data_IF_724041197811
#
_entry.id   IF_724041197811
#
_cell.length_a   1.000
_cell.length_b   1.000
_cell.length_c   1.000
_cell.angle_alpha   90.00
_cell.angle_beta   90.00
_cell.angle_gamma   90.00
#
_symmetry.space_group_name_H-M   'P 1'
#
loop_
_entity.id
_entity.type
_entity.pdbx_description
1 polymer ?
#
# COMPACT_ATOMS: atom_id res chain seq x y z
N UNK A 1 0.30 38.47 -39.00
CA UNK A 1 0.93 38.19 -37.91
C UNK A 1 0.51 36.63 -37.63
N UNK A 2 1.97 35.86 -37.90
CA UNK A 2 2.20 34.40 -37.20
C UNK A 2 2.53 34.45 -36.28
N UNK A 3 1.50 33.91 -35.39
CA UNK A 3 1.54 32.97 -33.91
C UNK A 3 2.71 31.98 -33.90
N UNK A 4 3.69 31.96 -33.66
CA UNK A 4 4.78 30.88 -33.39
C UNK A 4 4.16 30.82 -32.13
N UNK A 5 3.83 29.36 -31.99
CA UNK A 5 3.89 28.08 -30.70
C UNK A 5 4.95 28.16 -30.18
N UNK A 6 5.75 28.39 -29.83
CA UNK A 6 7.11 28.19 -28.82
C UNK A 6 6.88 26.97 -27.80
N UNK A 7 7.14 26.14 -28.55
CA UNK A 7 7.20 24.50 -27.68
C UNK A 7 8.47 24.47 -26.99
N UNK A 8 7.91 24.66 -25.51
CA UNK A 8 8.95 24.34 -24.21
C UNK A 8 8.99 22.96 -24.32
N UNK A 9 10.11 22.73 -24.77
CA UNK A 9 10.59 21.21 -24.22
C UNK A 9 10.24 20.50 -22.84
N UNK A 10 9.28 19.86 -22.56
CA UNK A 10 9.45 18.62 -21.41
C UNK A 10 10.47 18.17 -20.78
N UNK A 11 11.21 18.71 -19.95
CA UNK A 11 12.05 17.74 -19.56
C UNK A 11 11.37 16.73 -18.55
N UNK A 12 11.05 15.08 -19.17
CA UNK A 12 10.96 14.18 -18.95
C UNK A 12 11.82 13.81 -17.82
N UNK A 13 11.74 14.05 -16.77
CA UNK A 13 12.58 13.58 -15.45
C UNK A 13 12.50 11.80 -15.21
N UNK A 14 13.35 11.36 -15.97
CA UNK A 14 14.11 10.02 -15.96
C UNK A 14 14.70 10.00 -14.46
N UNK A 15 13.74 9.92 -13.60
CA UNK A 15 14.07 9.16 -11.91
C UNK A 15 14.13 7.93 -12.43
N UNK A 16 14.93 7.10 -13.07
CA UNK A 16 15.11 5.79 -12.17
C UNK A 16 15.02 5.38 -10.89
N UNK A 17 13.81 4.21 -11.23
CA UNK A 17 13.70 4.14 -10.42
C UNK A 17 14.90 3.09 -8.80
N UNK A 18 15.94 3.80 -8.71
CA UNK A 18 17.18 3.22 -8.00
C UNK A 18 16.46 2.06 -6.99
N UNK A 19 16.26 0.40 -7.60
CA UNK A 19 16.02 -0.24 -7.03
C UNK A 19 16.59 -1.62 -7.08
N UNK A 20 17.94 -0.66 -7.48
CA UNK A 20 19.42 -1.38 -7.27
C UNK A 20 20.51 -1.43 -6.62
N UNK A 21 20.31 -2.15 -5.02
CA UNK A 21 21.44 -2.07 -4.25
C UNK A 21 22.30 -3.87 -4.94
N UNK A 22 22.67 -3.81 -5.81
CA UNK A 22 23.93 -4.95 -6.19
C UNK A 22 24.50 -5.14 -4.97
N UNK A 23 24.04 -5.96 -3.69
CA UNK A 23 25.61 -6.50 -2.58
C UNK A 23 26.57 -6.88 -3.49
N UNK A 24 27.21 -6.04 -3.70
CA UNK A 24 28.81 -7.27 -4.27
C UNK A 24 29.34 -7.59 -3.05
N UNK A 25 29.56 -8.74 -3.40
CA UNK A 25 30.66 -9.74 -2.33
C UNK A 25 31.34 -8.80 -1.99
N UNK A 26 31.53 -9.36 -0.64
CA UNK A 26 33.27 -8.74 0.17
C UNK A 26 33.54 -9.84 0.53
N UNK A 27 34.78 -10.21 0.64
CA UNK A 27 35.58 -11.96 0.67
C UNK A 27 35.43 -12.93 1.74
N UNK A 28 35.58 -13.78 0.88
CA UNK A 28 35.65 -15.16 2.06
C UNK A 28 36.60 -14.88 2.96
N UNK A 29 36.82 -14.42 4.17
CA UNK A 29 38.42 -14.75 5.11
C UNK A 29 37.86 -15.97 5.50
N UNK A 30 38.47 -17.21 5.55
CA UNK A 30 38.64 -18.96 6.12
C UNK A 30 39.14 -18.49 7.45
N UNK A 31 38.49 -18.76 8.27
CA UNK A 31 40.07 -19.50 9.74
C UNK A 31 38.81 -20.67 10.08
N UNK A 32 39.64 -22.09 9.92
CA UNK A 32 39.83 -23.21 10.68
C UNK A 32 40.71 -22.67 11.46
N UNK A 33 40.94 -23.54 12.84
CA UNK A 33 40.35 -24.09 13.53
C UNK A 33 40.68 -24.25 14.84
N UNK A 34 40.01 -23.90 16.13
CA UNK A 34 40.22 -25.16 17.76
C UNK A 34 39.06 -24.95 17.83
N UNK A 35 38.75 -26.96 17.78
CA UNK A 35 37.87 -27.46 18.80
C UNK A 35 38.41 -28.06 20.28
N UNK A 36 37.40 -27.12 21.22
CA UNK A 36 37.85 -27.95 22.62
C UNK A 36 36.56 -28.17 23.40
N UNK A 37 36.19 -29.16 23.28
CA UNK A 37 34.68 -29.35 23.98
C UNK A 37 34.65 -28.98 25.56
N UNK A 38 32.98 -28.80 25.78
CA UNK A 38 32.12 -29.34 27.12
C UNK A 38 31.28 -27.77 27.25
N UNK A 39 29.97 -28.51 27.30
CA UNK A 39 29.02 -28.93 27.99
C UNK A 39 27.76 -29.15 27.62
N UNK A 40 26.90 -29.83 27.73
CA UNK A 40 25.70 -30.28 27.47
C UNK A 40 24.65 -29.70 28.23
N UNK A 41 24.35 -28.43 27.74
CA UNK A 41 23.26 -28.26 28.26
C UNK A 41 22.03 -28.63 27.44
N UNK A 42 21.31 -29.31 28.15
CA UNK A 42 20.19 -29.87 28.11
C UNK A 42 19.36 -28.89 26.97
N UNK A 43 18.55 -29.82 26.01
CA UNK A 43 17.46 -29.65 25.27
C UNK A 43 16.54 -28.66 25.93
N UNK A 44 16.04 -27.41 26.08
CA UNK A 44 15.16 -26.34 26.34
C UNK A 44 14.10 -26.85 25.57
N UNK A 45 12.97 -27.26 25.13
CA UNK A 45 11.72 -27.33 24.46
C UNK A 45 11.65 -25.83 24.33
N UNK A 46 11.68 -25.96 22.87
CA UNK A 46 11.59 -24.79 22.04
C UNK A 46 10.01 -24.27 22.34
N UNK A 47 10.08 -24.07 23.51
CA UNK A 47 8.55 -22.80 23.60
C UNK A 47 8.05 -22.12 22.68
N UNK A 48 7.13 -22.13 21.69
CA UNK A 48 6.41 -21.82 20.61
C UNK A 48 6.72 -19.93 20.74
N UNK A 49 7.60 -19.58 20.96
CA UNK A 49 7.81 -18.06 20.87
C UNK A 49 6.65 -17.24 19.66
N UNK A 50 6.03 -16.57 20.29
CA UNK A 50 4.90 -15.81 19.35
C UNK A 50 5.97 -15.01 19.28
N UNK A 51 6.26 -15.00 17.84
CA UNK A 51 7.05 -13.87 17.21
C UNK A 51 6.41 -12.44 16.98
N UNK A 52 6.39 -11.86 17.99
CA UNK A 52 5.89 -10.29 18.48
C UNK A 52 5.90 -9.52 16.55
N UNK A 53 5.21 -8.61 16.81
CA UNK A 53 4.89 -7.70 15.80
C UNK A 53 6.27 -6.69 15.90
N UNK A 54 7.10 -5.98 14.57
CA UNK A 54 7.79 -5.44 14.64
C UNK A 54 6.95 -4.09 14.29
N UNK A 55 7.63 -2.97 15.44
CA UNK A 55 7.42 -1.68 15.72
C UNK A 55 7.77 -1.19 14.78
N UNK A 56 6.95 -0.43 14.63
CA UNK A 56 7.84 0.91 13.34
C UNK A 56 7.11 2.55 13.83
N UNK A 57 8.10 3.00 14.00
CA UNK A 57 8.28 4.51 14.57
C UNK A 57 8.50 5.32 13.79
N UNK A 58 8.11 6.80 13.63
CA UNK A 58 8.72 8.04 12.49
C UNK A 58 9.72 8.79 13.26
N UNK A 59 10.31 8.66 12.70
CA UNK A 59 11.71 10.21 12.85
C UNK A 59 10.90 10.83 11.80
N UNK A 60 11.35 12.09 12.41
CA UNK A 60 10.71 13.42 11.52
C UNK A 60 12.18 14.48 10.88
N UNK A 61 12.09 14.95 10.03
CA UNK A 61 12.82 16.13 9.89
C UNK A 61 12.17 17.06 9.01
N UNK A 62 12.29 18.15 9.45
CA UNK A 62 11.24 19.46 9.17
C UNK A 62 12.37 20.63 8.62
N UNK A 63 12.35 21.56 7.76
CA UNK A 63 13.35 22.22 6.90
C UNK A 63 12.33 22.74 6.38
N UNK A 64 12.37 24.57 6.75
CA UNK A 64 11.89 25.82 5.98
C UNK A 64 12.79 27.28 5.11
N UNK A 65 12.02 27.42 4.22
CA UNK A 65 13.27 28.59 3.89
C UNK A 65 12.39 28.99 2.52
N UNK A 66 12.96 30.48 2.30
CA UNK A 66 12.20 30.91 1.09
C UNK A 66 11.92 29.94 -0.33
N UNK A 67 13.47 29.71 -0.39
CA UNK A 67 13.46 28.52 -1.56
C UNK A 67 12.90 27.10 -1.37
N UNK A 68 12.53 26.52 -0.45
CA UNK A 68 12.02 25.18 -0.34
C UNK A 68 11.38 24.67 0.83
N UNK A 69 10.55 24.32 0.74
CA UNK A 69 10.21 23.37 2.47
C UNK A 69 10.39 21.77 2.15
N UNK A 70 10.85 21.53 3.57
CA UNK A 70 10.91 19.54 3.49
C UNK A 70 10.09 19.44 4.51
N UNK A 71 9.72 18.11 4.34
CA UNK A 71 8.75 17.65 5.92
C UNK A 71 8.51 16.08 5.41
N UNK A 72 10.33 15.86 5.95
CA UNK A 72 10.20 14.14 6.32
C UNK A 72 9.91 13.33 7.40
N UNK A 73 9.32 11.94 6.94
CA UNK A 73 8.31 11.54 8.01
C UNK A 73 9.06 9.98 7.54
N UNK A 74 10.26 9.33 8.28
CA UNK A 74 11.14 8.52 8.14
C UNK A 74 10.73 7.33 8.75
N UNK A 75 10.51 6.21 8.32
CA UNK A 75 10.51 4.95 9.08
C UNK A 75 11.73 4.67 9.93
N UNK A 76 11.53 4.22 11.04
CA UNK A 76 12.41 3.44 12.46
C UNK A 76 11.79 2.67 12.38
N UNK A 77 12.73 1.23 12.08
CA UNK A 77 12.26 -0.33 12.37
C UNK A 77 12.85 -0.73 13.48
N UNK A 78 11.86 -1.27 14.45
CA UNK A 78 12.36 -2.15 15.91
C UNK A 78 11.82 -3.66 15.92
N UNK A 79 12.35 -4.00 16.27
CA UNK A 79 12.11 -5.52 16.53
C UNK A 79 12.02 -7.08 15.76
N UNK A 80 12.67 -6.31 14.52
CA UNK A 80 13.31 -7.31 13.86
C UNK A 80 14.52 -8.79 14.49
N UNK A 81 14.15 -10.14 14.35
CA UNK A 81 14.98 -11.09 15.02
C UNK A 81 16.55 -10.63 13.92
N UNK A 82 16.74 -10.47 12.91
CA UNK A 82 17.82 -10.06 12.64
C UNK A 82 18.02 -8.75 12.99
N UNK A 83 19.01 -8.58 13.93
CA UNK A 83 19.56 -6.85 14.33
C UNK A 83 20.27 -6.10 13.20
N UNK A 84 20.94 -7.07 12.64
CA UNK A 84 22.68 -6.12 11.46
C UNK A 84 21.42 -5.56 10.27
N UNK A 85 20.38 -7.23 10.20
CA UNK A 85 19.63 -6.20 9.22
C UNK A 85 18.45 -5.02 9.17
N UNK A 86 18.28 -5.64 9.90
CA UNK A 86 17.36 -4.17 10.86
C UNK A 86 18.42 -2.70 11.09
N UNK A 87 19.06 -2.66 11.10
CA UNK A 87 20.27 -1.42 11.71
C UNK A 87 20.79 -0.88 9.43
N UNK A 88 21.13 -2.28 8.91
CA UNK A 88 20.87 -1.99 7.38
C UNK A 88 19.63 -1.06 6.75
N UNK A 89 18.74 -1.83 6.80
CA UNK A 89 17.45 -1.64 6.64
C UNK A 89 16.74 -0.05 7.38
N UNK A 90 16.97 0.45 7.98
CA UNK A 90 16.89 1.94 9.09
C UNK A 90 17.79 3.00 8.20
N UNK A 91 18.96 2.17 7.94
CA UNK A 91 20.35 2.83 7.33
C UNK A 91 20.09 3.58 5.99
N UNK A 92 19.42 2.59 4.67
CA UNK A 92 18.73 2.57 3.83
C UNK A 92 17.32 3.73 3.52
N UNK A 93 16.46 3.45 4.91
CA UNK A 93 15.33 4.29 4.99
C UNK A 93 15.79 5.92 4.88
N UNK A 94 16.92 6.20 6.03
CA UNK A 94 17.11 6.87 6.42
C UNK A 94 17.68 7.95 5.53
N UNK A 95 19.03 7.36 4.86
CA UNK A 95 19.77 7.76 3.36
C UNK A 95 18.79 7.91 2.49
N UNK A 96 17.94 7.05 1.95
CA UNK A 96 17.22 7.57 0.95
C UNK A 96 15.67 9.41 0.87
N UNK A 97 16.00 8.95 2.21
CA UNK A 97 14.73 10.18 2.26
C UNK A 97 15.53 11.45 2.08
N UNK A 98 16.61 11.74 2.85
CA UNK A 98 18.20 12.70 3.18
C UNK A 98 18.64 12.64 1.72
N UNK A 99 18.51 11.75 0.83
CA UNK A 99 19.58 12.06 -0.79
C UNK A 99 18.40 12.80 -1.39
N UNK A 100 17.17 12.39 -1.70
CA UNK A 100 15.90 13.30 -2.14
C UNK A 100 15.60 14.93 -1.51
N UNK A 101 15.89 14.94 -0.42
CA UNK A 101 16.06 16.61 0.12
C UNK A 101 17.27 16.93 -0.19
N UNK A 102 18.17 16.53 -0.28
CA UNK A 102 19.34 17.14 -1.03
C UNK A 102 19.38 17.22 -1.76
N UNK A 103 18.57 16.45 -2.80
CA UNK A 103 19.16 16.81 -4.39
C UNK A 103 17.52 18.41 -4.36
N UNK A 104 16.54 17.93 -3.69
CA UNK A 104 15.64 19.39 -4.13
C UNK A 104 16.39 20.54 -3.34
N UNK A 105 16.69 20.36 -2.14
CA UNK A 105 17.46 21.61 -1.88
C UNK A 105 18.52 22.15 -2.77
N UNK A 106 18.94 21.57 -3.38
CA UNK A 106 20.61 21.59 -4.27
C UNK A 106 19.65 22.19 -5.90
N UNK A 107 18.48 22.01 -5.92
CA UNK A 107 17.75 22.49 -7.17
C UNK A 107 16.85 24.05 -6.87
N UNK A 108 16.16 24.03 -5.89
CA UNK A 108 15.53 24.69 -5.55
C UNK A 108 16.70 26.47 -5.13
N UNK A 109 17.89 25.83 -4.60
CA UNK A 109 18.71 27.22 -4.58
C UNK A 109 19.44 27.62 -5.56
N UNK A 110 19.35 26.56 -6.77
CA UNK A 110 20.29 26.97 -7.81
C UNK A 110 19.59 27.71 -8.90
N UNK A 111 18.28 27.36 -8.44
CA UNK A 111 17.16 28.52 -9.12
C UNK A 111 17.02 29.59 -8.96
N UNK A 112 16.77 29.90 -7.67
CA UNK A 112 16.84 31.06 -6.65
C UNK A 112 18.12 31.60 -6.96
N UNK A 113 19.12 30.72 -7.15
CA UNK A 113 20.36 32.06 -7.19
C UNK A 113 20.22 32.33 -9.05
N UNK A 114 20.02 31.74 -9.51
CA UNK A 114 19.88 32.13 -11.28
C UNK A 114 19.33 33.38 -11.34
N UNK A 115 17.80 33.35 -10.82
CA UNK A 115 16.79 34.42 -10.96
C UNK A 115 17.07 35.66 -10.34
N UNK A 116 17.93 35.81 -9.27
CA UNK A 116 18.76 37.04 -8.95
C UNK A 116 19.78 37.63 -10.02
N UNK A 117 20.09 36.42 -11.33
CA UNK A 117 21.04 36.86 -12.05
C UNK A 117 20.31 37.53 -13.03
N UNK A 118 19.54 37.18 -13.32
CA UNK A 118 18.50 37.71 -14.49
C UNK A 118 16.88 38.34 -14.20
N UNK A 119 16.81 39.58 -13.53
CA UNK A 119 15.24 40.08 -13.08
C UNK A 119 14.40 39.63 -13.80
N UNK A 120 14.37 39.17 -15.16
CA UNK A 120 13.25 39.23 -15.51
C UNK A 120 12.43 38.22 -16.50
N UNK A 121 12.32 37.28 -14.83
CA UNK A 121 11.71 35.83 -15.58
C UNK A 121 10.52 35.34 -16.09
N UNK A 122 10.56 34.51 -17.08
CA UNK A 122 9.62 34.57 -17.62
C UNK A 122 8.40 33.77 -17.05
N UNK A 123 8.21 33.58 -15.79
CA UNK A 123 7.74 32.95 -14.73
C UNK A 123 7.89 33.35 -12.79
N UNK A 124 6.21 33.39 -12.35
CA UNK A 124 7.31 33.91 -10.82
C UNK A 124 7.52 32.24 -9.96
N UNK A 125 8.67 32.29 -9.53
CA UNK A 125 9.22 31.29 -8.53
C UNK A 125 8.38 31.28 -7.45
N UNK A 126 8.39 29.88 -7.24
CA UNK A 126 7.42 29.36 -5.70
C UNK A 126 8.56 28.35 -5.18
N UNK A 127 8.77 27.96 -3.90
CA UNK A 127 9.51 26.99 -2.89
C UNK A 127 9.31 25.95 -3.24
N UNK A 128 10.05 25.26 -3.12
CA UNK A 128 10.23 23.52 -3.95
C UNK A 128 9.22 22.89 -2.79
N UNK A 129 8.96 21.74 -3.00
CA UNK A 129 8.59 21.15 -1.74
C UNK A 129 9.20 19.68 -1.77
N UNK A 130 9.47 19.24 -0.85
CA UNK A 130 9.86 17.86 -0.81
C UNK A 130 8.99 16.82 0.65
N UNK A 131 8.73 16.03 -0.04
CA UNK A 131 7.66 15.39 1.38
C UNK A 131 7.88 13.92 1.23
N UNK A 132 8.25 13.19 2.68
CA UNK A 132 8.51 11.69 2.58
C UNK A 132 7.36 11.49 3.74
N UNK A 133 6.21 10.50 3.31
CA UNK A 133 5.88 9.74 4.11
C UNK A 133 6.03 7.66 3.95
N UNK A 134 5.05 7.48 4.88
CA UNK A 134 5.28 6.07 4.90
C UNK A 134 4.15 5.20 5.35
N UNK A 135 3.48 4.16 4.87
CA UNK A 135 2.91 2.81 5.58
C UNK A 135 3.01 2.08 5.74
N UNK A 136 2.94 1.61 7.13
CA UNK A 136 3.32 0.44 7.25
C UNK A 136 2.00 -0.55 7.02
N UNK A 137 2.77 -1.81 5.79
CA UNK A 137 1.03 -2.63 5.45
C UNK A 137 1.56 -4.24 5.82
N UNK A 138 2.08 -4.16 6.03
CA UNK A 138 2.56 -5.93 7.10
C UNK A 138 3.44 -5.79 8.01
N UNK A 139 3.38 -6.49 9.42
CA UNK A 139 4.24 -6.05 10.75
C UNK A 139 5.32 -7.32 10.75
N UNK A 140 5.21 -7.88 9.77
CA UNK A 140 6.26 -8.96 10.51
C UNK A 140 6.18 -9.90 11.70
N UNK A 141 4.65 -9.86 11.91
CA UNK A 141 4.09 -11.28 13.27
C UNK A 141 4.28 -12.51 12.34
N UNK A 142 3.93 -13.50 13.19
CA UNK A 142 3.51 -14.73 12.77
C UNK A 142 1.73 -14.68 12.44
N UNK A 143 1.21 -13.83 12.36
CA UNK A 143 -0.48 -13.65 11.81
C UNK A 143 0.13 -12.73 10.48
N UNK A 144 1.28 -12.36 9.87
CA UNK A 144 1.87 -11.76 8.50
C UNK A 144 2.82 -12.88 8.09
N UNK A 145 2.71 -14.13 8.44
CA UNK A 145 3.68 -14.82 8.03
C UNK A 145 5.52 -14.90 8.07
N UNK A 146 5.60 -13.75 9.29
CA UNK A 146 7.00 -12.93 9.47
C UNK A 146 7.26 -11.86 8.25
N UNK A 147 6.60 -11.14 7.40
CA UNK A 147 6.09 -10.59 6.40
C UNK A 147 6.25 -9.10 6.59
N UNK A 148 7.24 -8.46 6.89
CA UNK A 148 7.33 -6.77 6.95
C UNK A 148 7.07 -5.89 5.78
N UNK A 149 6.29 -4.77 5.48
CA UNK A 149 6.09 -4.52 4.28
C UNK A 149 6.07 -3.05 4.94
N UNK A 150 6.68 -2.01 3.72
CA UNK A 150 6.26 -1.03 4.02
C UNK A 150 6.26 -0.02 2.86
N UNK A 151 5.28 0.98 2.42
CA UNK A 151 5.43 2.01 1.14
C UNK A 151 5.81 3.13 1.90
N UNK A 152 6.51 3.75 0.75
CA UNK A 152 7.27 4.93 0.89
C UNK A 152 6.87 5.79 0.49
N UNK A 153 6.42 6.93 0.19
CA UNK A 153 5.86 8.03 -0.82
C UNK A 153 6.81 9.11 -0.67
N UNK A 154 7.47 9.28 -1.65
CA UNK A 154 8.14 10.79 -1.89
C UNK A 154 7.43 11.74 -3.21
N UNK A 155 6.90 12.63 -2.01
CA UNK A 155 5.96 13.79 -3.03
C UNK A 155 7.32 14.88 -3.12
N UNK A 156 7.34 15.48 -4.49
CA UNK A 156 8.19 16.81 -4.86
C UNK A 156 7.52 17.70 -5.86
N UNK A 157 7.87 18.93 -5.45
CA UNK A 157 7.10 19.86 -6.31
C UNK A 157 7.89 21.18 -6.77
N UNK A 158 8.47 21.06 -7.90
CA UNK A 158 9.78 21.68 -8.84
C UNK A 158 9.30 23.18 -9.39
N UNK A 159 8.00 23.67 -9.29
CA UNK A 159 7.30 24.03 -10.26
C UNK A 159 6.93 23.45 -11.51
N UNK A 160 5.81 23.87 -11.88
CA UNK A 160 4.85 23.94 -13.09
C UNK A 160 3.67 23.52 -12.54
N UNK A 161 2.47 22.22 -13.22
CA UNK A 161 1.26 22.50 -12.94
C UNK A 161 0.99 21.50 -11.95
N UNK A 162 1.64 20.66 -11.84
CA UNK A 162 1.71 19.87 -11.04
C UNK A 162 3.11 19.22 -9.85
N UNK A 163 2.84 18.53 -9.10
CA UNK A 163 3.96 17.89 -8.37
C UNK A 163 4.40 16.10 -9.12
N UNK A 164 5.50 15.56 -8.35
CA UNK A 164 5.73 13.92 -8.64
C UNK A 164 5.70 13.35 -7.13
N UNK A 165 5.58 12.19 -7.83
CA UNK A 165 4.85 11.15 -6.83
C UNK A 165 5.58 9.79 -7.11
N UNK A 166 6.78 9.78 -6.04
CA UNK A 166 7.79 7.88 -6.23
C UNK A 166 7.40 7.55 -5.09
N UNK A 167 7.11 6.26 -5.66
CA UNK A 167 6.72 4.98 -4.46
C UNK A 167 7.60 3.89 -4.05
N UNK A 168 8.76 3.86 -3.22
CA UNK A 168 9.44 3.05 -3.02
C UNK A 168 8.86 1.69 -1.70
N UNK A 169 8.71 0.62 -2.37
CA UNK A 169 8.59 -0.68 -1.39
C UNK A 169 9.31 -1.37 -0.51
N UNK A 170 9.24 -1.63 0.44
CA UNK A 170 10.03 -2.60 1.32
C UNK A 170 9.62 -4.14 1.86
N UNK A 171 9.94 -5.12 1.58
CA UNK A 171 9.55 -6.32 1.98
C UNK A 171 10.53 -6.90 2.28
N UNK A 172 10.30 -7.49 3.38
CA UNK A 172 11.74 -8.71 4.44
C UNK A 172 10.71 -9.22 4.93
N UNK A 173 11.12 -10.75 4.73
CA UNK A 173 11.01 -12.01 6.05
C UNK A 173 11.96 -11.81 7.05
N UNK A 174 10.75 -11.45 8.19
CA UNK A 174 11.36 -11.42 9.39
C UNK A 174 11.87 -12.79 9.97
N UNK A 175 12.85 -13.33 10.47
CA UNK A 175 13.39 -14.75 10.66
C UNK A 175 14.55 -14.17 10.79
N UNK A 176 15.55 -15.70 11.66
CA UNK A 176 16.98 -15.16 12.61
C UNK A 176 17.89 -14.67 11.69
N UNK A 177 17.64 -14.95 10.68
CA UNK A 177 18.51 -14.50 9.13
C UNK A 177 17.94 -13.78 8.13
N UNK A 178 17.31 -12.40 8.43
CA UNK A 178 16.43 -11.56 7.38
C UNK A 178 16.71 -11.60 6.35
N UNK A 179 15.51 -11.79 5.16
CA UNK A 179 15.43 -11.79 3.64
C UNK A 179 14.69 -10.75 2.87
N UNK A 180 15.47 -10.18 2.25
CA UNK A 180 14.46 -9.23 0.82
C UNK A 180 13.80 -10.13 0.37
N UNK A 181 12.13 -9.55 0.36
CA UNK A 181 11.44 -10.81 -0.40
C UNK A 181 11.18 -10.60 -2.07
N UNK A 182 10.82 -11.34 -2.95
CA UNK A 182 11.07 -11.02 -4.19
C UNK A 182 9.42 -11.87 -4.66
N UNK A 183 8.64 -11.09 -5.76
CA UNK A 183 7.61 -11.78 -6.29
C UNK A 183 7.81 -13.32 -6.67
N UNK A 184 9.54 -13.51 -6.87
CA UNK A 184 9.54 -15.06 -7.24
C UNK A 184 9.18 -16.10 -5.89
N UNK A 185 9.63 -15.52 -4.51
CA UNK A 185 9.43 -15.73 -3.90
C UNK A 185 8.04 -16.25 -3.20
N UNK A 186 7.03 -15.16 -3.29
CA UNK A 186 5.40 -15.28 -3.29
C UNK A 186 4.83 -16.43 -4.28
N UNK A 187 5.17 -16.55 -5.51
CA UNK A 187 4.45 -16.78 -6.68
C UNK A 187 5.04 -18.25 -6.98
N UNK A 188 6.51 -18.28 -6.39
CA UNK A 188 7.12 -19.11 -7.37
C UNK A 188 7.57 -18.87 -8.65
N UNK A 189 8.31 -19.82 -9.79
CA UNK A 189 9.45 -20.13 -10.67
C UNK A 189 8.47 -19.33 -11.95
N UNK A 190 7.16 -19.23 -12.14
CA UNK A 190 5.78 -18.61 -12.64
C UNK A 190 5.28 -17.43 -12.49
N UNK A 191 5.93 -17.22 -11.42
CA UNK A 191 5.34 -15.44 -10.89
C UNK A 191 5.36 -14.74 -12.25
N UNK A 192 5.79 -14.12 -12.86
CA UNK A 192 5.23 -13.55 -14.01
C UNK A 192 4.09 -13.44 -14.66
N UNK A 193 4.46 -14.49 -14.66
CA UNK A 193 2.85 -15.46 -15.72
C UNK A 193 1.49 -14.98 -15.35
N UNK A 194 1.63 -15.34 -13.86
CA UNK A 194 -0.18 -15.17 -12.58
C UNK A 194 -0.02 -13.79 -12.71
N UNK A 195 0.89 -13.17 -12.74
CA UNK A 195 1.02 -11.40 -12.12
C UNK A 195 0.54 -10.62 -13.19
N UNK A 196 0.93 -10.93 -14.19
CA UNK A 196 0.93 -9.86 -15.60
C UNK A 196 -0.57 -10.98 -16.71
N UNK A 197 -1.23 -12.13 -16.01
CA UNK A 197 -2.66 -12.25 -17.16
C UNK A 197 -3.54 -11.65 -15.83
N UNK A 198 -3.22 -11.00 -14.28
CA UNK A 198 -4.27 -10.28 -13.80
C UNK A 198 -4.41 -9.08 -13.59
N UNK A 199 -3.03 -8.48 -13.87
CA UNK A 199 -2.61 -7.29 -14.68
C UNK A 199 -3.50 -7.24 -15.83
N UNK A 200 -3.34 -7.33 -16.87
CA UNK A 200 -3.93 -7.23 -18.29
C UNK A 200 -5.34 -7.58 -18.25
N UNK A 201 -6.13 -8.73 -17.16
CA UNK A 201 -7.58 -8.51 -16.65
C UNK A 201 -7.84 -7.43 -16.13
N UNK A 202 -7.16 -7.18 -15.20
CA UNK A 202 -7.64 -5.90 -14.59
C UNK A 202 -7.92 -4.77 -15.78
N UNK A 203 -6.68 -4.36 -16.00
CA UNK A 203 -6.76 -3.24 -17.09
C UNK A 203 -8.05 -3.30 -17.84
N UNK A 204 -8.26 -4.32 -18.56
CA UNK A 204 -9.13 -4.94 -19.56
C UNK A 204 -10.51 -4.28 -19.07
N UNK A 205 -11.02 -4.26 -17.53
CA UNK A 205 -12.54 -4.19 -16.94
C UNK A 205 -12.22 -2.73 -16.87
N UNK A 206 -11.25 -2.12 -17.08
CA UNK A 206 -12.05 -0.47 -17.05
C UNK A 206 -10.23 -0.02 -17.84
N UNK A 207 -10.66 0.12 -19.21
CA UNK A 207 -9.62 0.30 -20.23
C UNK A 207 -9.17 1.81 -20.44
N UNK A 208 -10.73 2.71 -19.96
CA UNK A 208 -10.25 4.05 -19.93
C UNK A 208 -9.38 4.66 -19.26
N UNK A 209 -9.09 4.31 -18.47
CA UNK A 209 -8.54 4.77 -16.81
C UNK A 209 -6.88 4.59 -17.37
N UNK A 210 -6.50 3.60 -18.47
CA UNK A 210 -4.99 3.48 -18.72
C UNK A 210 -4.53 3.57 -20.09
N UNK A 211 -3.45 3.49 -20.09
CA UNK A 211 -3.26 4.06 -21.59
C UNK A 211 -3.63 2.47 -22.41
N UNK A 212 -3.78 2.63 -23.91
CA UNK A 212 -3.61 1.43 -24.88
C UNK A 212 -2.22 1.40 -24.75
N UNK A 213 -1.83 0.29 -24.50
CA UNK A 213 -0.87 -0.78 -24.89
C UNK A 213 0.19 -0.46 -24.21
N UNK A 214 -0.29 -0.23 -23.09
CA UNK A 214 0.74 0.59 -22.04
C UNK A 214 1.47 0.11 -21.10
N UNK A 215 0.59 -1.42 -21.06
CA UNK A 215 1.39 -3.05 -19.99
C UNK A 215 1.97 -3.92 -20.94
N UNK A 216 2.96 -4.55 -20.74
CA UNK A 216 3.68 -5.52 -21.87
C UNK A 216 3.67 -7.17 -20.50
N UNK A 217 4.50 -6.35 -19.76
CA UNK A 217 5.16 -7.32 -18.41
C UNK A 217 5.53 -6.30 -17.45
N UNK A 218 5.23 -6.98 -15.96
CA UNK A 218 6.30 -6.79 -14.94
C UNK A 218 7.58 -6.59 -15.10
N UNK A 219 8.03 -6.07 -14.43
CA UNK A 219 9.73 -6.32 -14.63
C UNK A 219 10.11 -7.32 -13.46
N UNK A 220 11.29 -7.46 -13.33
CA UNK A 220 11.61 -8.13 -12.32
C UNK A 220 11.99 -7.93 -10.57
N UNK A 221 12.17 -6.12 -10.60
CA UNK A 221 12.17 -5.84 -9.65
C UNK A 221 11.17 -4.72 -9.60
N UNK A 222 10.03 -5.27 -10.28
CA UNK A 222 8.80 -4.19 -10.01
C UNK A 222 8.05 -3.95 -8.27
N UNK A 223 8.01 -2.74 -8.21
CA UNK A 223 7.66 -2.16 -6.70
C UNK A 223 6.24 -3.22 -6.68
N UNK A 224 6.24 -3.72 -5.09
CA UNK A 224 5.12 -4.43 -4.47
C UNK A 224 4.98 -4.63 -2.91
N UNK A 225 3.89 -3.97 -2.60
CA UNK A 225 4.15 -4.50 -0.99
C UNK A 225 3.08 -5.72 -0.19
N UNK A 226 3.03 -6.36 0.37
CA UNK A 226 2.50 -7.45 0.99
C UNK A 226 1.25 -6.72 1.86
N UNK A 227 0.06 -7.22 1.99
CA UNK A 227 -0.77 -6.73 2.84
C UNK A 227 -2.04 -7.50 2.94
N UNK A 228 -2.75 -7.84 3.88
CA UNK A 228 -4.19 -8.66 4.12
C UNK A 228 -3.84 -9.80 2.62
N UNK A 229 -2.72 -10.63 2.87
CA UNK A 229 -2.65 -11.94 2.21
C UNK A 229 -2.73 -11.95 0.76
N UNK A 230 -2.39 -11.00 0.33
CA UNK A 230 -2.07 -9.83 -1.21
C UNK A 230 -0.73 -9.38 -1.22
N UNK A 231 -0.45 -9.78 -2.27
CA UNK A 231 0.92 -8.58 -3.02
C UNK A 231 0.34 -7.97 -3.78
N UNK A 232 0.39 -6.38 -3.59
CA UNK A 232 -0.07 -5.27 -4.21
C UNK A 232 0.90 -4.82 -5.37
N UNK A 233 0.85 -4.81 -6.10
CA UNK A 233 1.68 -4.68 -7.54
C UNK A 233 1.31 -3.36 -7.91
N UNK A 234 2.55 -2.09 -7.65
CA UNK A 234 2.81 -0.94 -7.67
C UNK A 234 3.20 -0.22 -9.09
N UNK A 235 2.56 0.45 -9.73
CA UNK A 235 2.98 1.14 -10.76
C UNK A 235 3.03 2.47 -10.38
N UNK A 236 4.64 3.03 -10.98
CA UNK A 236 4.74 4.67 -11.16
C UNK A 236 4.04 5.15 -11.41
N UNK A 237 3.64 6.27 -10.90
CA UNK A 237 3.24 7.80 -11.57
C UNK A 237 3.25 7.47 -12.80
N UNK A 238 2.20 7.93 -13.85
CA UNK A 238 2.51 7.85 -15.44
C UNK A 238 2.99 6.29 -16.01
N UNK A 239 3.37 5.30 -14.91
CA UNK A 239 3.54 4.43 -15.95
C UNK A 239 2.96 3.02 -16.89
N UNK A 240 1.58 3.24 -15.95
CA UNK A 240 0.72 2.44 -17.07
C UNK A 240 -0.88 3.40 -17.16
N UNK A 241 -0.62 4.14 -16.94
CA UNK A 241 -2.12 5.54 -16.75
C UNK A 241 -1.81 6.99 -16.51
N UNK A 242 -2.83 7.63 -17.27
CA UNK A 242 -2.45 9.61 -16.95
C UNK A 242 -2.74 9.83 -15.70
N UNK A 243 -1.86 10.72 -15.25
CA UNK A 243 -1.77 11.84 -13.95
C UNK A 243 -3.03 11.49 -12.95
N UNK A 244 -3.95 11.75 -13.82
CA UNK A 244 -5.07 11.30 -12.72
C UNK A 244 -5.44 10.33 -12.31
N UNK A 245 -4.89 9.51 -12.63
CA UNK A 245 -5.16 7.89 -11.93
C UNK A 245 -4.20 7.65 -10.87
N UNK A 246 -3.64 8.57 -10.50
CA UNK A 246 -2.54 8.80 -9.31
C UNK A 246 -1.58 7.85 -9.25
N UNK A 247 -1.03 6.60 -8.32
CA UNK A 247 -0.29 5.61 -8.57
C UNK A 247 -1.44 4.57 -8.31
N UNK A 248 -1.04 3.48 -9.56
CA UNK A 248 -2.06 2.84 -9.81
C UNK A 248 -1.42 1.46 -9.01
N UNK A 249 -2.21 0.33 -8.53
CA UNK A 249 -2.07 -0.37 -7.52
C UNK A 249 -2.96 -1.51 -7.60
N UNK A 250 -2.66 -3.17 -7.95
CA UNK A 250 -2.67 -3.86 -8.65
C UNK A 250 -3.12 -4.92 -7.39
N UNK A 251 -4.10 -5.82 -6.76
CA UNK A 251 -4.30 -6.60 -5.96
C UNK A 251 -4.08 -8.01 -6.14
N UNK A 252 -3.30 -9.08 -5.92
CA UNK A 252 -3.04 -10.05 -6.02
C UNK A 252 -2.94 -10.91 -4.89
N UNK A 253 -3.61 -11.85 -4.56
CA UNK A 253 -4.03 -13.16 -3.90
C UNK A 253 -2.36 -13.87 -3.81
N UNK A 254 -2.14 -13.91 -2.80
CA UNK A 254 -0.66 -14.96 -2.45
C UNK A 254 -0.89 -16.39 -2.51
N UNK A 255 -0.23 -17.38 -3.38
CA UNK A 255 -0.31 -18.67 -3.13
C UNK A 255 -0.44 -19.05 -1.71
N UNK A 256 -1.87 -20.29 -1.41
CA UNK A 256 -2.40 -20.34 -0.32
C UNK A 256 -3.07 -20.08 0.92
N UNK A 257 -2.71 -18.47 0.15
CA UNK A 257 -3.57 -17.31 1.02
C UNK A 257 -4.65 -17.34 0.13
N UNK A 258 -5.44 -18.44 0.14
CA UNK A 258 -7.34 -18.05 0.05
C UNK A 258 -6.82 -16.65 1.41
N UNK A 259 -7.45 -15.48 0.92
CA UNK A 259 -7.49 -14.88 2.25
C UNK A 259 -8.97 -15.59 3.30
N UNK A 260 -8.63 -15.74 4.38
CA UNK A 260 -9.21 -16.36 5.49
C UNK A 260 -10.78 -16.09 4.89
N UNK A 261 -11.74 -16.00 3.99
CA UNK A 261 -13.01 -16.38 3.86
C UNK A 261 -12.94 -17.56 3.66
N UNK A 262 -13.52 -18.57 4.83
CA UNK A 262 -13.52 -20.28 4.31
C UNK A 262 -13.90 -20.50 3.12
N UNK A 263 -13.78 -21.45 2.36
CA UNK A 263 -13.86 -21.83 1.21
C UNK A 263 -15.19 -22.24 1.03
N UNK A 264 -16.44 -21.87 1.68
CA UNK A 264 -17.59 -22.00 1.64
C UNK A 264 -18.25 -20.88 2.16
N UNK A 265 -17.92 -19.44 1.81
CA UNK A 265 -18.57 -18.45 2.79
C UNK A 265 -19.97 -18.27 2.47
N UNK A 266 -20.88 -18.96 1.56
CA UNK A 266 -22.03 -19.34 1.41
C UNK A 266 -22.53 -19.76 2.55
N UNK A 267 -21.75 -20.66 3.02
CA UNK A 267 -22.47 -21.27 4.31
C UNK A 267 -21.98 -20.79 5.09
N UNK A 268 -21.72 -20.01 5.93
CA UNK A 268 -21.24 -19.55 6.80
C UNK A 268 -22.48 -18.18 7.51
N UNK A 269 -22.56 -18.93 8.88
CA UNK A 269 -23.44 -17.71 9.40
C UNK A 269 -23.13 -16.03 9.47
N UNK A 270 -23.80 -15.08 9.10
CA UNK A 270 -23.33 -13.73 9.55
C UNK A 270 -23.91 -13.72 10.72
N UNK A 271 -23.22 -13.04 11.51
CA UNK A 271 -23.20 -13.12 13.21
C UNK A 271 -23.13 -11.32 13.11
N UNK A 272 -24.24 -10.86 13.54
CA UNK A 272 -23.83 -9.29 14.69
C UNK A 272 -23.90 -9.25 16.18
N UNK A 273 -23.51 -8.33 16.42
CA UNK A 273 -23.48 -8.22 18.15
C UNK A 273 -23.98 -9.59 18.33
N UNK A 274 -23.55 -10.72 18.50
CA UNK A 274 -23.72 -12.34 19.22
C UNK A 274 -25.14 -12.61 18.53
N UNK A 275 -25.91 -12.05 17.48
CA UNK A 275 -27.04 -12.91 17.18
C UNK A 275 -27.13 -12.95 15.20
N UNK A 276 -27.28 -14.32 14.95
CA UNK A 276 -27.21 -14.55 13.71
C UNK A 276 -28.70 -14.32 12.76
N UNK A 277 -28.01 -13.21 11.62
CA UNK A 277 -28.92 -13.06 10.84
C UNK A 277 -29.61 -14.06 10.06
N UNK A 278 -30.80 -13.74 9.77
CA UNK A 278 -31.42 -14.91 9.06
C UNK A 278 -31.12 -14.46 7.18
N UNK A 279 -31.39 -15.45 6.90
CA UNK A 279 -31.30 -15.31 5.14
C UNK A 279 -30.36 -14.36 4.25
N UNK A 280 -29.12 -14.67 4.63
CA UNK A 280 -27.85 -13.55 4.52
C UNK A 280 -27.27 -14.70 4.39
N UNK A 281 -27.14 -14.49 3.00
CA UNK A 281 -26.00 -15.25 1.82
C UNK A 281 -25.03 -14.15 1.70
N UNK A 282 -23.27 -14.64 2.13
CA UNK A 282 -22.53 -13.82 1.79
C UNK A 282 -22.04 -14.76 0.49
N UNK A 283 -20.50 -14.10 -0.01
CA UNK A 283 -20.29 -14.76 -1.44
C UNK A 283 -18.69 -13.62 -1.51
N UNK A 284 -17.84 -14.80 -2.13
CA UNK A 284 -16.53 -14.17 -2.35
C UNK A 284 -16.05 -13.86 -3.96
N UNK A 285 -15.89 -12.66 -3.92
CA UNK A 285 -15.96 -12.04 -5.52
C UNK A 285 -14.68 -13.05 -6.05
N UNK A 286 -14.33 -12.68 -7.35
CA UNK A 286 -13.10 -13.37 -8.24
C UNK A 286 -11.92 -12.91 -7.68
N UNK A 287 -11.66 -11.81 -6.58
CA UNK A 287 -10.37 -11.52 -6.04
C UNK A 287 -10.16 -12.02 -4.60
N UNK A 288 -11.17 -13.22 -4.17
CA UNK A 288 -11.39 -13.66 -3.03
C UNK A 288 -11.81 -12.76 -1.84
N UNK A 289 -12.63 -11.56 -2.23
CA UNK A 289 -12.98 -11.06 -1.02
C UNK A 289 -14.50 -11.42 -0.78
N UNK A 290 -14.26 -10.90 0.73
CA UNK A 290 -15.55 -11.16 1.12
C UNK A 290 -16.58 -10.32 0.90
N UNK A 291 -17.70 -10.44 0.62
CA UNK A 291 -19.10 -9.51 -0.01
C UNK A 291 -20.14 -9.90 0.80
N UNK A 292 -20.62 -8.67 0.89
CA UNK A 292 -21.67 -8.88 2.17
C UNK A 292 -22.69 -8.19 1.85
N UNK A 293 -23.93 -8.40 2.24
CA UNK A 293 -25.23 -7.77 1.98
C UNK A 293 -25.42 -6.40 3.11
N UNK A 294 -24.88 -5.38 2.54
CA UNK A 294 -24.82 -3.90 3.31
C UNK A 294 -25.84 -3.43 3.94
N UNK A 295 -27.14 -3.64 3.14
CA UNK A 295 -28.41 -3.33 4.27
C UNK A 295 -28.29 -3.85 5.27
N UNK A 296 -28.45 -5.59 5.23
CA UNK A 296 -28.93 -6.47 6.07
C UNK A 296 -27.85 -6.20 7.40
N UNK A 297 -26.48 -6.00 6.98
CA UNK A 297 -25.28 -6.13 8.09
C UNK A 297 -25.47 -4.33 8.77
N UNK A 298 -25.62 -3.36 7.60
CA UNK A 298 -25.50 -2.27 8.73
C UNK A 298 -26.84 -2.04 9.15
N UNK A 299 -27.74 -2.17 9.27
CA UNK A 299 -29.34 -2.47 9.52
C UNK A 299 -29.05 -2.77 10.98
N UNK A 300 -28.73 -3.80 11.23
CA UNK A 300 -28.31 -4.60 12.20
C UNK A 300 -27.52 -4.10 13.40
N UNK A 301 -26.38 -3.94 12.73
CA UNK A 301 -25.66 -2.86 13.41
C UNK A 301 -25.88 -1.31 13.74
N UNK A 302 -27.54 -1.31 13.61
CA UNK A 302 -28.25 0.13 13.99
C UNK A 302 -27.96 1.33 13.12
N UNK A 303 -27.33 0.92 11.68
CA UNK A 303 -26.77 2.13 10.90
C UNK A 303 -28.14 2.17 9.99
N UNK A 304 -29.04 3.32 9.46
CA UNK A 304 -29.81 3.41 8.53
C UNK A 304 -29.24 3.96 7.38
N UNK A 305 -29.63 3.76 5.75
CA UNK A 305 -29.17 3.64 4.30
C UNK A 305 -29.98 4.66 3.76
N UNK A 306 -29.50 5.65 3.39
CA UNK A 306 -30.20 6.84 2.22
C UNK A 306 -29.76 6.61 0.95
N UNK A 307 -30.31 6.69 0.07
CA UNK A 307 -30.01 7.27 -1.43
C UNK A 307 -29.72 8.77 -1.64
N UNK A 308 -28.80 9.36 -2.17
CA UNK A 308 -28.36 10.27 -2.04
C UNK A 308 -28.80 10.74 -3.67
N UNK A 309 -30.08 11.79 -3.87
CA UNK A 309 -30.81 12.21 -5.00
C UNK A 309 -30.97 11.15 -6.22
N UNK A 310 -30.65 11.34 -7.29
CA UNK A 310 -30.80 10.42 -8.33
C UNK A 310 -29.32 9.57 -8.67
N UNK A 311 -28.32 9.62 -7.59
CA UNK A 311 -26.97 8.99 -8.03
C UNK A 311 -26.81 7.85 -7.42
N UNK A 312 -25.88 6.88 -7.78
CA UNK A 312 -25.42 5.63 -7.62
C UNK A 312 -24.60 5.89 -5.92
N UNK A 313 -24.89 6.66 -5.09
CA UNK A 313 -24.22 7.14 -4.32
C UNK A 313 -25.41 6.84 -3.10
N UNK A 314 -24.74 6.17 -2.47
CA UNK A 314 -25.48 5.62 -0.34
C UNK A 314 -24.51 5.94 0.00
N UNK A 315 -25.50 6.57 1.11
CA UNK A 315 -24.73 6.66 2.89
C UNK A 315 -25.38 5.88 3.91
N UNK A 316 -24.40 5.77 4.65
CA UNK A 316 -24.52 4.62 5.97
C UNK A 316 -24.28 5.52 6.54
N UNK A 317 -25.38 5.37 7.74
CA UNK A 317 -25.22 6.76 9.17
C UNK A 317 -25.91 5.37 10.32
N UNK A 318 -25.03 6.07 11.49
CA UNK A 318 -26.15 5.97 12.79
C UNK A 318 -26.24 7.13 13.60
N UNK A 319 -26.01 8.27 13.10
CA UNK A 319 -26.31 9.61 13.98
C UNK A 319 -24.98 10.19 14.56
N UNK A 320 -23.94 9.52 14.67
CA UNK A 320 -22.72 9.71 15.27
C UNK A 320 -21.74 9.29 14.11
N UNK A 321 -21.69 8.58 13.17
CA UNK A 321 -20.71 8.54 12.08
C UNK A 321 -21.42 8.50 10.71
N UNK A 322 -20.99 9.14 9.71
CA UNK A 322 -21.80 9.40 8.37
C UNK A 322 -20.31 8.67 7.29
N UNK A 323 -20.96 6.98 6.75
CA UNK A 323 -20.13 7.11 4.88
C UNK A 323 -20.82 6.55 4.16
N UNK A 324 -20.20 7.25 3.14
CA UNK A 324 -20.38 7.22 1.69
C UNK A 324 -19.84 6.09 0.79
N UNK A 325 -20.71 5.57 -0.31
CA UNK A 325 -19.97 4.24 -0.96
C UNK A 325 -20.88 4.68 -2.27
N UNK A 326 -20.17 4.45 -3.61
CA UNK A 326 -21.40 4.38 -4.68
C UNK A 326 -21.06 3.23 -5.41
N UNK A 327 -21.67 2.90 -6.12
CA UNK A 327 -21.99 1.34 -6.74
C UNK A 327 -21.12 1.37 -7.85
N UNK A 328 -20.30 0.54 -7.81
CA UNK A 328 -19.50 -0.43 -8.79
C UNK A 328 -18.04 0.90 -8.89
N UNK A 329 -17.91 1.14 -7.64
CA UNK A 329 -16.64 2.07 -8.05
C UNK A 329 -15.84 1.79 -6.45
N UNK A 330 -14.46 1.38 -6.07
CA UNK A 330 -14.23 1.38 -5.08
C UNK A 330 -13.59 2.47 -4.72
N UNK A 331 -14.48 3.27 -4.06
CA UNK A 331 -14.34 4.61 -3.49
C UNK A 331 -14.90 4.44 -2.43
N UNK A 332 -15.14 5.10 -0.92
CA UNK A 332 -15.31 4.93 0.00
C UNK A 332 -15.00 6.28 1.17
N UNK A 333 -16.09 7.06 1.69
CA UNK A 333 -16.14 8.05 2.58
C UNK A 333 -16.55 7.91 3.70
N UNK A 334 -15.77 8.96 5.04
CA UNK A 334 -15.95 8.82 6.17
C UNK A 334 -15.62 10.32 6.68
N UNK A 335 -16.93 10.62 7.21
CA UNK A 335 -17.21 11.90 8.15
C UNK A 335 -16.54 13.30 7.38
N UNK A 336 -16.88 13.80 6.11
CA UNK A 336 -15.81 14.25 5.51
C UNK A 336 -14.14 13.92 5.30
N UNK A 337 -13.84 13.31 5.86
CA UNK A 337 -11.98 12.93 5.18
C UNK A 337 -12.72 12.40 4.10
N UNK A 338 -11.26 12.61 3.26
CA UNK A 338 -10.42 11.95 2.02
C UNK A 338 -11.16 10.42 1.93
N UNK A 339 -11.88 10.33 0.34
CA UNK A 339 -12.23 9.13 0.34
C UNK A 339 -10.82 8.40 -0.18
N UNK A 340 -10.92 6.60 0.46
CA UNK A 340 -10.04 5.94 0.24
C UNK A 340 -10.79 4.96 -0.55
N UNK A 341 -9.77 3.80 -1.21
CA UNK A 341 -9.91 2.44 -1.88
C UNK A 341 -9.75 1.70 -0.56
N UNK A 342 -10.76 0.46 -0.58
CA UNK A 342 -10.68 -1.19 0.47
C UNK A 342 -10.28 -2.33 -0.77
N UNK A 343 -10.43 -1.73 -1.93
CA UNK A 343 -9.79 -3.47 -2.53
C UNK A 343 -10.90 -4.25 -3.39
N UNK A 344 -12.19 -3.52 -3.33
CA UNK A 344 -13.62 -3.97 -3.75
C UNK A 344 -14.51 -2.77 -3.87
N UNK A 345 -15.04 -2.76 -5.54
CA UNK A 345 -15.99 -1.36 -5.03
C UNK A 345 -17.47 -2.49 -4.49
N UNK A 346 -18.48 -2.06 -4.23
CA UNK A 346 -19.80 -2.27 -4.28
C UNK A 346 -20.11 -2.70 -5.10
N UNK A 347 -21.22 -4.17 -5.36
CA UNK A 347 -21.63 -4.50 -6.26
C UNK A 347 -23.11 -5.13 -5.87
N UNK A 348 -24.25 -4.34 -7.24
CA UNK A 348 -25.31 -5.14 -6.97
C UNK A 348 -25.51 -6.22 -7.75
N UNK A 349 -26.23 -7.59 -6.79
CA UNK A 349 -26.26 -8.78 -7.29
C UNK A 349 -28.18 -9.41 -6.49
N UNK A 350 -28.43 -10.09 -7.47
CA UNK A 350 -29.58 -10.85 -6.41
C UNK A 350 -30.75 -9.56 -6.49
N UNK A 351 -30.51 -8.34 -6.75
CA UNK A 351 -31.26 -7.56 -5.90
C UNK A 351 -30.95 -6.89 -4.87
N UNK A 352 -29.65 -7.68 -4.18
CA UNK A 352 -29.20 -6.63 -2.83
C UNK A 352 -27.70 -5.97 -3.46
N UNK A 353 -27.79 -5.41 -2.39
CA UNK A 353 -26.23 -4.36 -2.85
C UNK A 353 -25.43 -4.76 -1.66
N UNK A 354 -24.36 -5.40 -2.38
CA UNK A 354 -22.97 -6.10 -1.48
C UNK A 354 -21.36 -5.15 -1.16
N UNK A 355 -21.15 -5.41 -0.15
CA UNK A 355 -20.06 -4.39 -0.06
C UNK A 355 -18.87 -5.49 0.72
N UNK A 356 -17.41 -4.76 0.76
CA UNK A 356 -16.73 -5.85 1.06
C UNK A 356 -16.25 -5.83 2.65
N UNK A 357 -16.43 -6.57 2.99
CA UNK A 357 -16.71 -6.87 4.99
C UNK A 357 -15.85 -5.78 5.21
N UNK A 358 -14.82 -5.42 4.65
CA UNK A 358 -13.72 -4.93 4.80
C UNK A 358 -14.13 -3.00 5.16
N UNK A 359 -15.30 -3.14 4.44
CA UNK A 359 -16.52 -1.79 4.78
C UNK A 359 -16.63 -1.51 6.02
N UNK A 360 -17.03 -2.72 6.91
CA UNK A 360 -17.65 -2.16 8.14
C UNK A 360 -16.09 -2.04 8.83
N UNK A 361 -14.66 -3.22 8.98
CA UNK A 361 -14.04 -2.76 9.67
C UNK A 361 -13.33 -1.45 9.12
N UNK A 362 -12.55 -1.57 8.09
CA UNK A 362 -12.09 -0.32 7.56
C UNK A 362 -12.61 1.32 7.13
N UNK A 363 -13.60 0.98 7.00
CA UNK A 363 -14.79 2.34 7.20
C UNK A 363 -15.54 2.62 8.45
N UNK A 364 -16.24 1.74 8.63
CA UNK A 364 -17.09 1.70 10.30
C UNK A 364 -16.54 1.85 11.17
N UNK A 365 -15.35 1.11 11.26
CA UNK A 365 -14.59 1.19 12.66
C UNK A 365 -15.11 0.11 13.45
N UNK A 366 -15.57 -1.00 12.88
CA UNK A 366 -16.73 -2.26 13.29
C UNK A 366 -16.07 -3.72 13.29
N UNK A 367 -15.51 -4.12 14.46
CA UNK A 367 -14.54 -5.00 14.85
C UNK A 367 -15.44 -6.49 13.85
N UNK A 368 -14.17 -6.77 12.61
CA UNK A 368 -14.82 -8.26 11.73
C UNK A 368 -13.77 -9.25 12.13
N UNK A 369 -14.82 -10.11 12.20
CA UNK A 369 -13.71 -11.97 12.50
C UNK A 369 -14.12 -12.91 11.52
N UNK A 370 -13.36 -13.55 11.56
CA UNK A 370 -13.58 -14.86 10.74
C UNK A 370 -13.62 -15.87 11.62
N UNK A 371 -14.16 -16.94 11.73
CA UNK A 371 -14.51 -18.35 12.25
C UNK A 371 -14.55 -19.72 11.15
N UNK A 372 -14.44 -20.46 11.57
CA UNK A 372 -14.90 -21.81 10.30
C UNK A 372 -16.69 -21.77 10.10
N UNK A 373 -17.20 -21.26 10.62
CA UNK A 373 -18.72 -21.64 11.11
C UNK A 373 -19.58 -20.09 10.71
N UNK A 374 -18.82 -19.06 10.87
CA UNK A 374 -19.81 -17.82 10.95
C UNK A 374 -18.55 -16.48 10.71
N UNK A 375 -19.01 -15.43 9.98
CA UNK A 375 -18.63 -14.15 9.90
C UNK A 375 -19.18 -13.13 10.84
N UNK A 376 -18.54 -12.55 12.07
CA UNK A 376 -19.11 -11.78 13.26
C UNK A 376 -18.88 -10.64 12.46
N UNK A 377 -19.71 -9.85 13.16
CA UNK A 377 -19.31 -8.03 13.38
C UNK A 377 -19.93 -7.68 14.61
N UNK A 378 -19.28 -7.06 15.38
CA UNK A 378 -19.42 -6.42 16.58
C UNK A 378 -19.03 -4.96 16.64
N UNK A 379 -20.04 -4.17 17.23
CA UNK A 379 -20.02 -2.68 17.65
C UNK A 379 -18.85 -2.78 18.73
N UNK A 380 -17.96 -1.67 18.65
CA UNK A 380 -16.70 -1.38 19.60
C UNK A 380 -17.64 -0.60 20.87
N UNK A 381 -17.65 -1.42 22.18
CA UNK A 381 -18.22 -0.84 23.15
C UNK A 381 -17.42 0.58 23.73
#
# INVERSE_FOLDING_TARGET
MSHTRMNIPMKLMTIGAVSALLLTTGAQLSFASDAQSMNKATAATAANSIQASVKVTTKTFNETTDNYTARLQIPVIDGLLDKKYQAELNDILSRHAMEDFTIIKKQANNEAASLKKDPTPAYEFHPYDVEVQYELKSNGSKGTNGILSLKVLTSTYTGGAHGSTRVDTYNVRNKAAATRITLKDLFGTHYKKVINAKIKSTIAKDPESYYKDGFKSISEEQSFYVQDGRAVIVFQQYEIAPYAAGIPEINIALPGHTTTTPGNLSALSVMVNGKALKSTSLYTNDEGIAMVPLRTVAEALGYQLNRIGTSKVISVSNGKQLAYLETNKDNYGLDGLPTFTIGAAPVQKNGKLYVPAAFFSKVLKVKVAYSSNAVTFTTGS
#
